data_IF_390707633243
#
_entry.id   IF_390707633243
#
_cell.length_a   1.000
_cell.length_b   1.000
_cell.length_c   1.000
_cell.angle_alpha   90.00
_cell.angle_beta   90.00
_cell.angle_gamma   90.00
#
_symmetry.space_group_name_H-M   'P 1'
#
loop_
_entity.id
_entity.type
_entity.pdbx_description
1 polymer ?
#
# COMPACT_ATOMS: atom_id res chain seq x y z
N UNK A 1 20.55 -16.56 19.96
CA UNK A 1 19.72 -15.15 19.38
C UNK A 1 20.59 -14.62 18.52
N UNK A 2 20.35 -15.05 17.14
CA UNK A 2 20.70 -14.05 15.93
C UNK A 2 20.09 -12.70 15.96
N UNK A 3 21.04 -11.68 16.53
CA UNK A 3 20.64 -10.60 16.17
C UNK A 3 20.24 -9.54 14.88
N UNK A 4 19.99 -10.02 13.86
CA UNK A 4 19.90 -9.46 12.13
C UNK A 4 19.24 -8.75 12.41
N UNK A 5 19.28 -7.90 11.50
CA UNK A 5 17.68 -7.00 10.81
C UNK A 5 17.51 -7.48 9.83
N UNK A 6 16.22 -7.32 9.66
CA UNK A 6 15.18 -8.14 8.72
C UNK A 6 15.81 -7.34 7.36
N UNK A 7 16.13 -7.81 5.72
CA UNK A 7 16.71 -7.39 4.94
C UNK A 7 15.04 -6.96 3.79
N UNK A 8 15.00 -6.51 3.00
CA UNK A 8 14.21 -7.18 1.98
C UNK A 8 13.97 -7.71 1.39
N UNK A 9 14.70 -8.30 1.52
CA UNK A 9 15.56 -9.69 0.96
C UNK A 9 14.68 -10.79 1.74
N UNK A 10 14.84 -10.58 2.93
CA UNK A 10 14.06 -11.64 3.91
C UNK A 10 12.61 -11.64 3.44
N UNK A 11 11.85 -10.62 3.62
CA UNK A 11 10.62 -10.05 3.25
C UNK A 11 9.64 -10.88 1.96
N UNK A 12 10.57 -10.66 1.18
CA UNK A 12 10.48 -11.05 -1.28
C UNK A 12 11.75 -10.66 -1.37
N UNK A 13 12.32 -12.08 -1.77
CA UNK A 13 13.65 -12.17 -2.53
C UNK A 13 13.29 -11.49 -3.69
N UNK A 14 14.29 -11.05 -4.65
CA UNK A 14 14.67 -9.72 -5.42
C UNK A 14 14.15 -11.00 -6.92
N UNK A 15 14.21 -12.11 -6.56
CA UNK A 15 13.26 -13.30 -8.18
C UNK A 15 11.91 -13.72 -8.07
N UNK A 16 11.59 -12.74 -6.83
CA UNK A 16 9.87 -13.51 -6.53
C UNK A 16 9.24 -11.43 -6.54
N UNK A 17 7.93 -11.42 -7.35
CA UNK A 17 7.09 -10.21 -8.06
C UNK A 17 6.01 -10.76 -6.83
N UNK A 18 5.73 -11.49 -5.76
CA UNK A 18 4.95 -11.37 -5.02
C UNK A 18 5.38 -12.48 -3.83
N UNK A 19 4.78 -12.09 -2.61
CA UNK A 19 4.67 -12.74 -1.24
C UNK A 19 3.59 -12.73 -0.79
N UNK A 20 3.15 -13.97 -0.20
CA UNK A 20 1.36 -14.17 0.92
C UNK A 20 1.93 -13.87 1.62
N UNK A 21 1.80 -12.97 2.24
CA UNK A 21 1.32 -12.23 3.49
C UNK A 21 -0.11 -11.95 4.30
N UNK A 22 -0.14 -13.02 5.45
CA UNK A 22 -1.76 -12.87 5.99
C UNK A 22 -3.01 -13.72 4.97
N UNK A 23 -2.48 -14.69 4.41
CA UNK A 23 -2.91 -15.95 3.14
C UNK A 23 -3.74 -14.70 1.85
N UNK A 24 -2.78 -13.20 1.92
CA UNK A 24 -2.82 -12.49 0.96
C UNK A 24 -1.53 -12.28 -0.21
N UNK A 25 -2.20 -12.92 -1.03
CA UNK A 25 -0.95 -12.31 -2.29
C UNK A 25 -1.03 -10.57 -2.38
N UNK A 26 0.71 -10.15 -2.32
CA UNK A 26 0.65 -9.05 -1.66
C UNK A 26 1.88 -8.80 -3.12
N UNK A 27 2.07 -7.51 -4.32
CA UNK A 27 3.02 -7.87 -4.85
C UNK A 27 4.09 -6.61 -4.53
N UNK A 28 5.15 -6.63 -5.09
CA UNK A 28 6.39 -5.87 -5.10
C UNK A 28 6.25 -4.22 -5.05
N UNK A 29 5.87 -4.16 -6.16
CA UNK A 29 4.80 -3.22 -6.11
C UNK A 29 3.99 -2.27 -5.32
N UNK A 30 3.25 -2.80 -4.52
CA UNK A 30 1.74 -2.69 -4.12
C UNK A 30 1.93 -1.25 -3.29
N UNK A 31 3.15 -1.07 -2.42
CA UNK A 31 2.98 -0.02 -1.80
C UNK A 31 3.46 1.82 -2.47
N UNK A 32 4.58 1.24 -3.44
CA UNK A 32 4.71 2.12 -4.30
C UNK A 32 3.57 2.68 -5.17
N UNK A 33 2.76 1.30 -5.60
CA UNK A 33 1.74 1.90 -6.30
C UNK A 33 0.26 2.81 -5.41
N UNK A 34 0.53 2.43 -4.37
CA UNK A 34 -0.87 3.06 -3.42
C UNK A 34 -0.19 4.45 -3.13
N UNK A 35 0.95 4.80 -2.89
CA UNK A 35 1.64 6.06 -2.41
C UNK A 35 1.12 6.60 -3.92
N UNK A 36 1.72 6.20 -5.10
CA UNK A 36 1.47 7.18 -6.57
C UNK A 36 -0.08 7.64 -6.70
N UNK A 37 -1.12 6.78 -5.68
CA UNK A 37 -2.62 6.89 -6.37
C UNK A 37 -2.96 7.71 -5.34
N UNK A 38 -2.54 7.78 -4.27
CA UNK A 38 -2.77 8.88 -3.25
C UNK A 38 -2.07 10.66 -3.61
N UNK A 39 -0.92 10.70 -4.13
CA UNK A 39 -0.16 11.43 -4.74
C UNK A 39 -1.54 12.14 -6.36
N UNK A 40 -1.45 11.18 -6.96
CA UNK A 40 -2.76 11.61 -8.23
C UNK A 40 -3.86 11.34 -7.50
N UNK A 41 -4.54 11.36 -6.79
CA UNK A 41 -5.77 11.87 -6.36
C UNK A 41 -5.70 13.18 -5.28
N UNK A 42 -4.83 13.19 -4.50
CA UNK A 42 -4.71 14.61 -4.18
C UNK A 42 -3.74 15.59 -5.06
N UNK A 43 -2.93 15.48 -6.00
CA UNK A 43 -3.06 16.83 -6.94
C UNK A 43 -3.99 17.42 -7.52
N UNK A 44 -4.22 18.76 -7.35
CA UNK A 44 -5.43 19.60 -7.55
C UNK A 44 -4.88 20.17 -9.39
N UNK A 45 -4.34 19.46 -10.39
CA UNK A 45 -4.57 19.05 -11.09
C UNK A 45 -5.01 18.01 -12.32
N UNK A 46 -5.30 16.80 -11.33
CA UNK A 46 -5.81 16.15 -11.90
C UNK A 46 -7.50 16.07 -12.00
N UNK A 47 -7.77 15.69 -12.89
CA UNK A 47 -9.40 15.72 -13.04
C UNK A 47 -10.41 14.48 -12.54
N UNK A 48 -11.30 14.71 -12.61
CA UNK A 48 -12.18 13.71 -11.61
C UNK A 48 -12.13 12.48 -12.02
N UNK A 49 -11.84 11.79 -13.19
CA UNK A 49 -11.68 10.58 -13.79
C UNK A 49 -10.61 10.33 -13.66
N UNK A 50 -9.35 11.06 -13.41
CA UNK A 50 -8.23 10.33 -12.99
C UNK A 50 -7.88 10.43 -11.64
N UNK A 51 -8.76 11.06 -10.23
CA UNK A 51 -9.32 11.12 -9.27
C UNK A 51 -10.09 9.44 -8.77
N UNK A 52 -10.82 9.36 -9.91
CA UNK A 52 -11.64 8.33 -9.24
C UNK A 52 -11.03 7.10 -9.75
N UNK A 53 -10.47 7.12 -10.55
CA UNK A 53 -9.32 6.07 -11.19
C UNK A 53 -8.21 5.25 -10.00
N UNK A 54 -7.59 6.68 -9.36
CA UNK A 54 -6.77 6.71 -8.33
C UNK A 54 -7.73 6.25 -6.91
N UNK A 55 -8.17 6.53 -6.49
CA UNK A 55 -9.51 6.08 -5.10
C UNK A 55 -10.07 4.74 -5.69
N UNK A 56 -10.41 4.20 -6.54
CA UNK A 56 -10.07 2.83 -6.63
C UNK A 56 -9.38 2.08 -6.84
N UNK A 57 -7.96 2.28 -7.27
CA UNK A 57 -6.86 1.61 -6.85
C UNK A 57 -6.16 1.85 -5.46
N UNK A 58 -6.26 2.51 -4.81
CA UNK A 58 -5.70 2.81 -3.76
C UNK A 58 -7.35 1.61 -2.70
N UNK A 59 -8.19 1.55 -3.16
CA UNK A 59 -9.09 0.42 -2.62
C UNK A 59 -8.77 -1.10 -3.00
N UNK A 60 -8.45 -0.92 -3.76
CA UNK A 60 -7.37 -2.45 -4.20
C UNK A 60 -6.63 -2.94 -3.76
N UNK A 61 -5.92 -1.83 -3.47
CA UNK A 61 -4.72 -2.15 -2.84
C UNK A 61 -4.70 -2.06 -1.60
N UNK A 62 -5.63 -1.34 -0.68
CA UNK A 62 -6.04 -1.41 0.67
C UNK A 62 -6.01 -2.47 1.24
N UNK A 63 -5.58 -3.95 0.89
CA UNK A 63 -6.02 -5.24 2.15
C UNK A 63 -4.70 -5.52 1.77
N UNK A 64 -3.57 -5.44 0.57
CA UNK A 64 -2.17 -5.64 0.66
C UNK A 64 -1.02 -4.74 1.50
N UNK A 65 -1.70 -3.22 1.96
CA UNK A 65 -1.39 -2.50 2.86
C UNK A 65 -1.56 -3.11 4.08
N UNK A 66 -2.29 -3.32 4.36
CA UNK A 66 -3.16 -3.64 5.40
C UNK A 66 -2.26 -4.94 5.71
N UNK A 67 -2.23 -5.79 5.40
CA UNK A 67 -1.49 -6.93 4.90
C UNK A 67 -0.02 -7.07 5.60
N UNK A 68 0.42 -5.96 5.29
CA UNK A 68 1.97 -5.58 4.92
C UNK A 68 2.29 -4.80 6.79
N UNK A 69 1.10 -4.23 7.13
CA UNK A 69 0.93 -3.33 8.30
C UNK A 69 1.56 -2.17 8.52
N UNK A 70 1.19 -1.48 6.97
CA UNK A 70 1.71 0.11 6.78
C UNK A 70 0.73 1.03 8.11
N UNK A 71 -0.08 0.75 8.01
CA UNK A 71 -1.48 1.34 8.94
C UNK A 71 -0.98 1.35 10.12
N UNK A 72 -0.72 0.19 10.98
CA UNK A 72 0.07 -0.04 12.27
C UNK A 72 1.17 0.78 12.78
N UNK A 73 1.85 1.49 11.72
CA UNK A 73 3.34 2.41 12.50
C UNK A 73 2.66 3.53 11.70
N UNK A 74 2.05 4.07 10.52
CA UNK A 74 1.70 5.40 10.34
C UNK A 74 0.28 5.67 9.75
N UNK A 75 -0.08 6.86 9.97
CA UNK A 75 -1.45 7.19 9.74
C UNK A 75 -1.33 8.45 8.41
N UNK A 76 -2.04 8.66 7.90
CA UNK A 76 -2.11 9.29 5.95
C UNK A 76 -2.23 10.34 6.70
N UNK A 77 -2.27 11.98 6.14
CA UNK A 77 -2.40 12.90 6.11
C UNK A 77 -4.10 13.15 5.75
N UNK A 78 -4.66 12.18 4.26
CA UNK A 78 -5.88 12.72 3.93
C UNK A 78 -6.62 11.55 4.94
N UNK A 79 -7.60 12.32 5.42
CA UNK A 79 -8.66 11.42 5.89
C UNK A 79 -9.32 10.22 5.23
N UNK A 80 -9.59 10.65 3.87
CA UNK A 80 -10.69 9.27 3.33
C UNK A 80 -9.48 8.64 3.50
N UNK A 81 -8.18 8.62 3.11
CA UNK A 81 -6.79 7.54 2.27
C UNK A 81 -6.74 6.84 3.94
N UNK A 82 -6.98 7.69 5.40
CA UNK A 82 -6.99 7.04 6.62
C UNK A 82 -8.07 6.25 6.65
N UNK A 83 -9.24 6.46 6.60
CA UNK A 83 -10.76 5.84 6.77
C UNK A 83 -10.73 4.61 5.83
N UNK A 84 -10.02 4.53 4.51
CA UNK A 84 -10.09 3.31 3.85
C UNK A 84 -9.13 2.28 4.18
N UNK A 85 -8.28 2.41 5.18
CA UNK A 85 -7.78 1.87 5.52
C UNK A 85 -7.93 0.92 7.58
N UNK A 86 -8.42 1.97 7.86
CA UNK A 86 -9.28 1.54 9.25
C UNK A 86 -10.61 0.83 9.33
N UNK A 87 -11.32 0.88 8.15
CA UNK A 87 -12.71 0.16 7.73
C UNK A 87 -12.52 -1.03 6.94
N UNK A 88 -11.38 -1.45 6.95
CA UNK A 88 -10.89 -3.25 6.06
C UNK A 88 -11.10 -4.00 7.24
#
# INVERSE_FOLDING_TARGET
MTTNAIKPDDILADSENFVELNGLTVRKGSIAAFLKNIDLFEDSNSNETQKAAALEMIKELAPAIIAAGLHKHATFKNKIIEDILCDL
#
